data_IF_876251496923
#
_entry.id   IF_876251496923
#
_cell.length_a   1.000
_cell.length_b   1.000
_cell.length_c   1.000
_cell.angle_alpha   90.00
_cell.angle_beta   90.00
_cell.angle_gamma   90.00
#
_symmetry.space_group_name_H-M   'P 1'
#
loop_
_entity.id
_entity.type
_entity.pdbx_description
1 polymer ?
2 polymer ?
3 non-polymer ?
4 water ?
#
# COMPACT_ATOMS: atom_id res chain seq x y z
N UNK A 11 27.94 7.01 -5.03
CA UNK A 11 27.99 8.37 -4.56
C UNK A 11 28.35 8.32 -3.07
N UNK A 12 27.81 9.23 -2.26
CA UNK A 12 28.12 10.68 -2.30
C UNK A 12 26.98 11.54 -1.73
N UNK A 13 27.24 12.14 -0.56
CA UNK A 13 26.18 12.65 0.33
C UNK A 13 25.10 13.57 -0.27
N UNK A 14 25.50 14.56 -1.06
CA UNK A 14 24.55 15.63 -1.46
C UNK A 14 23.55 15.10 -2.47
N UNK A 15 24.01 14.13 -3.27
CA UNK A 15 23.17 13.46 -4.24
C UNK A 15 22.23 12.44 -3.65
N UNK A 16 22.70 11.63 -2.71
CA UNK A 16 21.81 10.75 -1.96
C UNK A 16 20.80 11.50 -1.10
N UNK A 17 21.17 12.67 -0.66
CA UNK A 17 20.25 13.51 0.08
C UNK A 17 19.24 14.19 -0.86
N UNK A 18 19.70 14.62 -2.03
CA UNK A 18 18.81 15.15 -3.04
C UNK A 18 17.88 14.06 -3.60
N UNK A 19 18.35 12.83 -3.72
CA UNK A 19 17.44 11.71 -4.04
C UNK A 19 16.35 11.57 -2.98
N UNK A 20 16.74 11.59 -1.72
CA UNK A 20 15.79 11.28 -0.65
C UNK A 20 14.71 12.35 -0.64
N UNK A 21 15.17 13.55 -0.92
CA UNK A 21 14.32 14.70 -0.97
C UNK A 21 13.37 14.75 -2.15
N UNK A 22 13.89 14.38 -3.30
CA UNK A 22 13.05 14.23 -4.48
C UNK A 22 11.92 13.24 -4.22
N UNK A 23 12.29 12.07 -3.67
CA UNK A 23 11.37 11.00 -3.39
C UNK A 23 10.31 11.40 -2.36
N UNK A 24 10.69 12.09 -1.30
CA UNK A 24 9.74 12.54 -0.27
C UNK A 24 8.72 13.54 -0.88
N UNK A 25 9.22 14.53 -1.58
CA UNK A 25 8.37 15.47 -2.31
C UNK A 25 7.37 14.81 -3.27
N UNK A 26 7.80 13.77 -4.00
CA UNK A 26 6.89 12.96 -4.83
C UNK A 26 5.93 12.12 -4.05
N UNK A 27 6.41 11.56 -2.94
CA UNK A 27 5.57 10.76 -2.08
C UNK A 27 4.44 11.60 -1.53
N UNK A 28 4.75 12.81 -1.10
CA UNK A 28 3.67 13.66 -0.63
C UNK A 28 2.66 14.06 -1.72
N UNK A 29 3.11 14.23 -2.97
CA UNK A 29 2.23 14.52 -4.12
C UNK A 29 1.37 13.31 -4.52
N UNK A 30 1.90 12.11 -4.32
CA UNK A 30 1.31 10.84 -4.76
C UNK A 30 0.34 10.26 -3.77
N UNK A 31 0.61 10.36 -2.46
CA UNK A 31 -0.20 9.69 -1.44
C UNK A 31 -0.91 10.70 -0.57
N UNK A 32 -2.25 10.66 -0.59
CA UNK A 32 -3.04 11.77 -0.06
C UNK A 32 -2.89 11.92 1.49
N UNK A 33 -2.94 10.81 2.21
CA UNK A 33 -2.82 10.83 3.67
C UNK A 33 -1.44 10.32 4.07
N UNK A 34 -0.54 11.21 4.51
CA UNK A 34 0.77 10.80 4.97
C UNK A 34 0.68 10.05 6.29
N UNK A 35 1.73 9.29 6.61
CA UNK A 35 1.80 8.76 7.95
C UNK A 35 1.80 9.78 9.08
N UNK A 36 2.46 10.94 8.89
CA UNK A 36 2.39 11.97 9.92
C UNK A 36 0.96 12.40 10.27
N UNK A 37 0.15 12.62 9.25
CA UNK A 37 -1.22 13.05 9.44
C UNK A 37 -2.06 11.93 9.96
N UNK A 38 -1.89 10.71 9.45
CA UNK A 38 -2.53 9.55 10.08
C UNK A 38 -2.19 9.37 11.54
N UNK A 39 -0.96 9.56 11.92
CA UNK A 39 -0.59 9.36 13.32
C UNK A 39 -1.22 10.45 14.22
N UNK A 40 -1.19 11.69 13.75
CA UNK A 40 -1.89 12.82 14.36
C UNK A 40 -3.36 12.48 14.62
N UNK A 41 -4.05 12.01 13.60
CA UNK A 41 -5.43 11.50 13.79
C UNK A 41 -5.58 10.40 14.82
N UNK A 42 -4.77 9.35 14.72
CA UNK A 42 -5.06 8.10 15.43
C UNK A 42 -4.85 8.37 16.92
N UNK A 43 -4.08 9.43 17.15
CA UNK A 43 -3.41 9.65 18.42
C UNK A 43 -4.18 10.69 19.22
N UNK A 44 -4.93 11.54 18.52
CA UNK A 44 -5.48 12.75 19.08
C UNK A 44 -4.52 13.90 18.88
N UNK A 45 -5.04 15.12 18.98
CA UNK A 45 -4.44 16.24 18.23
C UNK A 45 -5.54 16.73 17.31
N UNK A 46 -5.34 16.66 16.00
CA UNK A 46 -4.80 17.77 15.25
C UNK A 46 -5.54 19.04 15.73
N UNK A 47 -6.30 19.67 14.85
CA UNK A 47 -7.35 20.56 15.31
C UNK A 47 -8.77 20.19 14.91
N UNK A 48 -9.14 20.42 13.64
CA UNK A 48 -9.38 19.34 12.65
C UNK A 48 -9.66 18.00 13.30
N UNK A 49 -10.92 17.77 13.68
CA UNK A 49 -11.22 17.11 14.94
C UNK A 49 -12.19 15.92 14.81
N UNK A 50 -11.65 14.75 14.44
CA UNK A 50 -11.90 13.52 15.18
C UNK A 50 -12.82 12.58 14.37
N UNK A 51 -12.28 11.40 13.96
CA UNK A 51 -12.87 10.52 12.93
C UNK A 51 -14.15 9.94 13.47
N UNK A 52 -15.14 9.76 12.60
CA UNK A 52 -16.27 8.87 12.88
C UNK A 52 -15.86 7.40 13.05
N UNK A 53 -16.47 6.74 14.02
CA UNK A 53 -16.06 5.41 14.38
C UNK A 53 -17.12 4.41 13.91
N UNK A 54 -16.66 3.31 13.34
CA UNK A 54 -17.48 2.20 12.95
C UNK A 54 -17.20 1.02 13.89
N UNK A 55 -18.20 0.56 14.64
CA UNK A 55 -17.94 -0.49 15.61
C UNK A 55 -19.13 -1.42 15.68
N UNK A 56 -20.18 -1.16 14.86
CA UNK A 56 -21.37 -2.04 14.80
C UNK A 56 -22.18 -1.78 13.53
N UNK A 57 -23.30 -2.49 13.32
CA UNK A 57 -24.05 -2.27 12.11
C UNK A 57 -24.57 -0.84 12.03
N UNK A 58 -25.09 -0.32 13.13
CA UNK A 58 -25.74 0.98 13.09
C UNK A 58 -24.69 1.98 12.77
N UNK A 59 -23.54 1.89 13.42
CA UNK A 59 -22.50 2.92 13.10
C UNK A 59 -21.92 2.73 11.69
N UNK A 60 -21.91 1.49 11.18
CA UNK A 60 -21.43 1.25 9.79
C UNK A 60 -22.36 1.99 8.84
N UNK A 61 -23.68 1.89 9.07
CA UNK A 61 -24.63 2.51 8.15
C UNK A 61 -24.61 4.03 8.26
N UNK A 62 -24.42 4.54 9.47
CA UNK A 62 -24.20 5.99 9.67
C UNK A 62 -22.96 6.42 8.90
N UNK A 63 -21.93 5.61 8.98
CA UNK A 63 -20.67 5.89 8.28
C UNK A 63 -20.78 5.82 6.78
N UNK A 64 -21.47 4.80 6.27
CA UNK A 64 -21.61 4.66 4.83
C UNK A 64 -22.30 5.88 4.23
N UNK A 65 -23.22 6.47 4.93
CA UNK A 65 -23.86 7.67 4.46
C UNK A 65 -22.95 8.91 4.37
N UNK A 66 -21.90 8.95 5.17
CA UNK A 66 -20.92 10.06 5.03
C UNK A 66 -20.00 9.90 3.81
N UNK A 67 -19.73 8.66 3.40
CA UNK A 67 -18.73 8.38 2.38
C UNK A 67 -19.26 7.95 0.98
N UNK A 68 -20.56 7.76 0.86
CA UNK A 68 -21.08 7.17 -0.35
C UNK A 68 -20.96 8.04 -1.63
N UNK A 69 -20.79 9.35 -1.48
CA UNK A 69 -20.82 10.26 -2.61
C UNK A 69 -19.54 10.04 -3.37
N UNK A 70 -18.68 9.23 -2.79
CA UNK A 70 -17.30 9.13 -3.19
C UNK A 70 -17.17 8.33 -4.48
N UNK A 71 -18.04 7.31 -4.61
CA UNK A 71 -18.03 6.41 -5.77
C UNK A 71 -19.36 6.46 -6.48
N UNK A 72 -19.33 6.26 -7.79
CA UNK A 72 -20.58 6.18 -8.51
C UNK A 72 -21.46 5.08 -7.92
N UNK A 73 -22.76 5.24 -8.17
CA UNK A 73 -23.81 4.43 -7.55
C UNK A 73 -23.62 2.90 -7.52
N UNK A 74 -23.28 2.28 -8.67
CA UNK A 74 -22.99 0.84 -8.59
C UNK A 74 -21.89 0.42 -7.62
N UNK A 75 -20.88 1.24 -7.40
CA UNK A 75 -19.78 0.80 -6.57
C UNK A 75 -20.07 0.79 -5.07
N UNK A 76 -21.29 1.19 -4.70
CA UNK A 76 -21.74 1.12 -3.30
C UNK A 76 -22.14 -0.30 -2.86
N UNK A 77 -22.47 -1.14 -3.83
CA UNK A 77 -22.91 -2.50 -3.60
C UNK A 77 -23.77 -2.66 -2.37
N UNK A 78 -24.68 -1.70 -2.19
CA UNK A 78 -25.89 -1.79 -1.35
C UNK A 78 -26.48 -3.16 -1.07
N UNK A 79 -26.48 -4.04 -2.07
CA UNK A 79 -27.33 -5.23 -2.05
C UNK A 79 -26.61 -6.42 -1.42
N UNK A 80 -25.34 -6.20 -1.09
CA UNK A 80 -24.48 -7.28 -0.63
C UNK A 80 -24.41 -7.26 0.89
N UNK A 81 -24.19 -8.43 1.48
CA UNK A 81 -24.07 -8.55 2.89
C UNK A 81 -22.83 -7.75 3.31
N UNK A 82 -22.80 -7.30 4.55
CA UNK A 82 -21.77 -6.37 4.93
C UNK A 82 -20.34 -6.90 4.84
N UNK A 83 -20.08 -8.17 5.18
CA UNK A 83 -18.71 -8.70 5.08
C UNK A 83 -18.19 -8.51 3.69
N UNK A 84 -19.07 -8.68 2.69
CA UNK A 84 -18.69 -8.54 1.28
C UNK A 84 -18.61 -7.09 0.87
N UNK A 85 -19.47 -6.21 1.37
CA UNK A 85 -19.30 -4.79 1.00
C UNK A 85 -17.94 -4.27 1.52
N UNK A 86 -17.55 -4.72 2.73
CA UNK A 86 -16.31 -4.23 3.35
C UNK A 86 -15.13 -4.70 2.54
N UNK A 87 -15.18 -5.97 2.12
CA UNK A 87 -14.14 -6.53 1.27
C UNK A 87 -14.11 -5.84 -0.10
N UNK A 88 -15.28 -5.61 -0.68
CA UNK A 88 -15.34 -4.85 -1.97
C UNK A 88 -14.79 -3.45 -1.82
N UNK A 89 -15.14 -2.78 -0.71
CA UNK A 89 -14.58 -1.47 -0.38
C UNK A 89 -13.06 -1.46 -0.21
N UNK A 90 -12.48 -2.45 0.49
CA UNK A 90 -11.02 -2.51 0.55
C UNK A 90 -10.38 -2.73 -0.78
N UNK A 91 -10.95 -3.63 -1.58
CA UNK A 91 -10.31 -3.96 -2.85
C UNK A 91 -10.43 -2.78 -3.77
N UNK A 92 -11.51 -2.03 -3.67
CA UNK A 92 -11.55 -0.81 -4.46
C UNK A 92 -10.58 0.30 -3.95
N UNK A 93 -10.40 0.41 -2.65
CA UNK A 93 -9.41 1.32 -2.13
C UNK A 93 -7.99 0.84 -2.54
N UNK A 94 -7.78 -0.46 -2.63
CA UNK A 94 -6.50 -0.99 -3.09
C UNK A 94 -6.19 -0.66 -4.52
N UNK A 95 -7.23 -0.56 -5.33
CA UNK A 95 -7.11 -0.16 -6.75
C UNK A 95 -6.71 1.28 -6.79
N UNK A 96 -7.29 2.10 -5.92
CA UNK A 96 -6.84 3.47 -5.87
C UNK A 96 -5.40 3.59 -5.41
N UNK A 97 -5.03 2.75 -4.48
CA UNK A 97 -3.61 2.60 -4.15
C UNK A 97 -2.67 2.27 -5.30
N UNK A 98 -2.99 1.26 -6.11
CA UNK A 98 -2.15 0.94 -7.28
C UNK A 98 -1.94 2.14 -8.18
N UNK A 99 -3.00 2.91 -8.39
CA UNK A 99 -2.84 4.11 -9.20
C UNK A 99 -1.91 5.18 -8.60
N UNK A 100 -1.90 5.30 -7.27
CA UNK A 100 -1.04 6.30 -6.57
C UNK A 100 0.40 5.81 -6.60
N UNK A 101 0.54 4.51 -6.41
CA UNK A 101 1.86 3.88 -6.46
C UNK A 101 2.46 3.95 -7.84
N UNK A 102 1.63 3.80 -8.86
CA UNK A 102 2.08 3.94 -10.27
C UNK A 102 2.64 5.35 -10.57
N UNK A 103 1.91 6.37 -10.12
CA UNK A 103 2.31 7.74 -10.26
C UNK A 103 3.53 8.04 -9.38
N UNK A 104 3.57 7.51 -8.17
CA UNK A 104 4.82 7.47 -7.42
C UNK A 104 6.00 6.82 -8.14
N UNK A 105 5.83 5.61 -8.66
CA UNK A 105 6.87 4.92 -9.37
C UNK A 105 7.43 5.72 -10.55
N UNK A 106 6.56 6.32 -11.34
CA UNK A 106 7.00 7.19 -12.42
C UNK A 106 7.97 8.31 -12.01
N UNK A 107 7.96 8.66 -10.73
CA UNK A 107 8.83 9.77 -10.28
C UNK A 107 10.20 9.28 -9.78
N UNK A 108 10.40 7.99 -9.73
CA UNK A 108 11.64 7.45 -9.25
C UNK A 108 12.72 7.59 -10.34
N UNK A 109 13.76 8.43 -10.12
CA UNK A 109 14.67 8.64 -11.27
C UNK A 109 15.06 7.35 -11.93
N UNK A 110 14.91 7.31 -13.26
CA UNK A 110 15.30 6.18 -14.09
C UNK A 110 14.21 5.15 -14.39
N UNK A 111 13.22 5.07 -13.52
CA UNK A 111 12.14 4.09 -13.72
C UNK A 111 11.48 4.17 -15.11
N UNK A 112 11.15 5.38 -15.56
CA UNK A 112 10.38 5.53 -16.80
C UNK A 112 11.26 5.28 -18.05
N UNK A 113 12.57 5.28 -17.86
CA UNK A 113 13.45 4.89 -18.96
C UNK A 113 13.69 3.40 -19.05
N UNK A 114 13.14 2.63 -18.10
CA UNK A 114 13.23 1.18 -18.19
C UNK A 114 12.40 0.64 -19.34
N UNK A 115 12.68 -0.58 -19.78
CA UNK A 115 11.76 -1.26 -20.67
C UNK A 115 10.37 -1.19 -20.07
N UNK A 116 9.40 -0.79 -20.88
CA UNK A 116 8.00 -0.68 -20.45
C UNK A 116 7.42 -1.97 -19.90
N UNK A 117 7.82 -3.10 -20.47
CA UNK A 117 7.38 -4.40 -19.98
C UNK A 117 7.93 -4.68 -18.58
N UNK A 118 9.13 -4.22 -18.34
CA UNK A 118 9.75 -4.29 -17.01
C UNK A 118 9.03 -3.31 -16.07
N UNK A 119 8.74 -2.10 -16.52
CA UNK A 119 7.95 -1.21 -15.68
C UNK A 119 6.68 -1.94 -15.21
N UNK A 120 5.99 -2.63 -16.12
CA UNK A 120 4.79 -3.33 -15.74
C UNK A 120 5.08 -4.44 -14.74
N UNK A 121 6.17 -5.18 -14.96
CA UNK A 121 6.45 -6.31 -14.08
C UNK A 121 6.81 -5.80 -12.67
N UNK A 122 7.52 -4.67 -12.61
CA UNK A 122 7.94 -4.18 -11.26
C UNK A 122 6.68 -3.81 -10.47
N UNK A 123 5.73 -3.12 -11.10
CA UNK A 123 4.46 -2.81 -10.42
C UNK A 123 3.61 -4.03 -10.12
N UNK A 124 3.40 -4.88 -11.12
CA UNK A 124 2.68 -6.13 -10.86
C UNK A 124 3.11 -6.72 -9.54
N UNK A 125 4.43 -6.92 -9.39
CA UNK A 125 4.93 -7.73 -8.27
C UNK A 125 5.14 -6.89 -7.02
N UNK A 126 5.09 -5.58 -7.18
CA UNK A 126 5.52 -4.65 -6.12
C UNK A 126 4.30 -4.13 -5.34
N UNK A 127 3.19 -3.88 -6.05
CA UNK A 127 2.09 -3.15 -5.46
C UNK A 127 1.51 -3.76 -4.18
N UNK A 128 1.40 -5.09 -4.10
CA UNK A 128 0.84 -5.63 -2.88
C UNK A 128 1.72 -5.37 -1.65
N UNK A 129 3.04 -5.45 -1.82
CA UNK A 129 3.94 -5.33 -0.67
C UNK A 129 3.80 -3.87 -0.21
N UNK A 130 3.63 -2.95 -1.15
CA UNK A 130 3.55 -1.54 -0.83
C UNK A 130 2.24 -1.32 -0.09
N UNK A 131 1.20 -2.05 -0.48
CA UNK A 131 -0.12 -1.75 0.07
C UNK A 131 -0.13 -2.19 1.51
N UNK A 132 0.51 -3.34 1.80
CA UNK A 132 0.67 -3.74 3.17
C UNK A 132 1.44 -2.71 4.00
N UNK A 133 2.47 -2.10 3.42
CA UNK A 133 3.21 -1.07 4.16
C UNK A 133 2.36 0.20 4.39
N UNK A 134 1.62 0.65 3.39
CA UNK A 134 0.69 1.76 3.59
C UNK A 134 -0.39 1.51 4.61
N UNK A 135 -1.00 0.35 4.57
CA UNK A 135 -2.00 -0.04 5.53
C UNK A 135 -1.49 0.10 6.97
N UNK A 136 -0.21 -0.20 7.21
CA UNK A 136 0.33 -0.15 8.58
C UNK A 136 0.34 1.28 9.12
N UNK A 137 0.63 2.26 8.27
CA UNK A 137 0.59 3.66 8.70
C UNK A 137 -0.83 4.05 9.12
N UNK A 138 -1.84 3.35 8.65
CA UNK A 138 -3.24 3.71 8.95
C UNK A 138 -3.80 2.97 10.18
N UNK A 139 -3.03 2.01 10.69
CA UNK A 139 -3.48 1.15 11.78
C UNK A 139 -2.75 1.43 13.10
N UNK A 140 -3.49 1.33 14.20
CA UNK A 140 -2.93 1.02 15.54
C UNK A 140 -3.54 -0.25 16.09
N UNK A 141 -3.32 -0.55 17.36
CA UNK A 141 -3.69 -1.84 17.92
C UNK A 141 -5.22 -2.06 17.97
N UNK A 142 -5.97 -0.98 17.81
CA UNK A 142 -7.42 -0.89 18.12
C UNK A 142 -8.29 -0.73 16.84
N UNK A 143 -7.68 -0.46 15.69
CA UNK A 143 -8.43 -0.26 14.44
C UNK A 143 -7.66 0.43 13.35
N UNK A 144 -8.40 0.87 12.33
CA UNK A 144 -7.78 1.28 11.11
C UNK A 144 -8.47 2.52 10.59
N UNK A 145 -7.69 3.50 10.19
CA UNK A 145 -8.23 4.71 9.60
C UNK A 145 -8.79 4.41 8.22
N UNK A 146 -9.97 4.96 7.90
CA UNK A 146 -10.61 4.73 6.62
C UNK A 146 -11.08 6.04 6.04
N UNK A 147 -11.50 6.01 4.79
CA UNK A 147 -11.96 7.25 4.10
C UNK A 147 -10.94 8.35 4.22
N UNK A 148 -9.67 8.04 3.98
CA UNK A 148 -8.64 9.09 3.99
C UNK A 148 -8.56 9.75 5.35
N UNK A 149 -8.67 8.94 6.40
CA UNK A 149 -8.52 9.42 7.74
C UNK A 149 -9.74 10.01 8.41
N UNK A 150 -10.84 10.09 7.70
CA UNK A 150 -12.07 10.66 8.21
C UNK A 150 -12.89 9.72 9.07
N UNK A 151 -12.69 8.40 8.94
CA UNK A 151 -13.33 7.44 9.84
C UNK A 151 -12.36 6.40 10.41
N UNK A 152 -12.85 5.53 11.28
CA UNK A 152 -11.93 4.61 11.99
C UNK A 152 -12.75 3.40 12.18
N UNK A 153 -12.28 2.28 11.68
CA UNK A 153 -13.04 1.07 11.88
C UNK A 153 -12.32 0.20 12.94
N UNK A 154 -12.96 -0.27 13.97
CA UNK A 154 -12.28 -0.92 15.07
C UNK A 154 -11.82 -2.33 14.68
N UNK A 155 -10.85 -2.76 15.27
CA UNK A 155 -10.33 -4.09 15.02
C UNK A 155 -11.38 -5.14 15.45
N UNK A 156 -12.01 -4.92 16.60
CA UNK A 156 -13.03 -5.85 17.07
C UNK A 156 -14.25 -6.03 16.16
N UNK A 157 -14.64 -4.94 15.48
CA UNK A 157 -15.74 -4.99 14.54
C UNK A 157 -15.36 -5.90 13.38
N UNK A 158 -14.17 -5.68 12.85
CA UNK A 158 -13.73 -6.45 11.71
C UNK A 158 -13.49 -7.88 12.16
N UNK A 159 -13.10 -8.06 13.41
CA UNK A 159 -12.84 -9.41 13.93
C UNK A 159 -14.15 -10.20 14.09
N UNK A 160 -15.26 -9.48 14.19
CA UNK A 160 -16.61 -10.09 14.29
C UNK A 160 -17.34 -10.37 12.95
N UNK A 161 -16.75 -10.05 11.80
CA UNK A 161 -17.39 -10.41 10.56
C UNK A 161 -17.44 -11.93 10.41
N UNK A 162 -18.44 -12.45 9.69
CA UNK A 162 -18.59 -13.90 9.55
C UNK A 162 -17.28 -14.59 9.15
N UNK A 163 -16.99 -15.64 9.90
CA UNK A 163 -16.71 -16.96 9.36
C UNK A 163 -15.42 -17.20 8.59
N UNK A 164 -15.36 -16.77 7.31
CA UNK A 164 -14.05 -16.53 6.74
C UNK A 164 -13.46 -15.20 7.22
N UNK A 165 -14.13 -14.10 6.89
CA UNK A 165 -13.56 -12.73 6.89
C UNK A 165 -13.02 -12.25 8.24
N UNK A 166 -13.74 -12.59 9.31
CA UNK A 166 -13.41 -12.14 10.66
C UNK A 166 -12.11 -12.69 11.24
N UNK A 167 -11.57 -13.76 10.67
CA UNK A 167 -10.24 -14.26 11.10
C UNK A 167 -9.06 -13.59 10.36
N UNK A 168 -9.37 -12.81 9.31
CA UNK A 168 -8.38 -12.43 8.30
C UNK A 168 -7.73 -11.04 8.44
N UNK A 169 -8.28 -10.18 9.28
CA UNK A 169 -7.67 -8.86 9.53
C UNK A 169 -6.59 -8.96 10.58
N UNK A 170 -6.74 -9.90 11.50
CA UNK A 170 -5.86 -9.99 12.66
C UNK A 170 -4.35 -10.05 12.32
N UNK A 171 -3.99 -10.78 11.25
CA UNK A 171 -2.65 -10.72 10.61
C UNK A 171 -2.17 -9.37 10.13
N UNK A 172 -3.08 -8.59 9.53
CA UNK A 172 -2.76 -7.23 9.14
C UNK A 172 -2.33 -6.42 10.37
N UNK A 173 -3.13 -6.51 11.44
CA UNK A 173 -2.92 -5.85 12.73
C UNK A 173 -1.61 -6.19 13.44
N UNK A 174 -1.29 -7.47 13.49
CA UNK A 174 -0.05 -7.96 14.13
C UNK A 174 1.14 -7.53 13.30
N UNK A 175 1.06 -7.68 11.98
CA UNK A 175 2.06 -7.06 11.15
C UNK A 175 2.31 -5.57 11.45
N UNK A 176 1.24 -4.76 11.47
CA UNK A 176 1.37 -3.32 11.58
C UNK A 176 2.00 -2.99 12.91
N UNK A 177 1.58 -3.67 13.94
CA UNK A 177 2.10 -3.41 15.25
C UNK A 177 3.63 -3.56 15.30
N UNK A 178 4.17 -4.65 14.77
CA UNK A 178 5.62 -4.84 14.71
C UNK A 178 6.23 -3.83 13.75
N UNK A 179 5.52 -3.47 12.70
CA UNK A 179 6.18 -2.66 11.68
C UNK A 179 6.21 -1.23 12.21
N UNK A 180 5.12 -0.79 12.79
CA UNK A 180 5.02 0.55 13.32
C UNK A 180 5.99 0.75 14.50
N UNK A 181 6.34 -0.34 15.18
CA UNK A 181 7.34 -0.27 16.26
C UNK A 181 8.71 0.21 15.77
N UNK A 182 8.99 0.09 14.47
CA UNK A 182 10.16 0.71 13.88
C UNK A 182 10.21 2.23 13.82
N UNK A 183 9.05 2.88 14.04
CA UNK A 183 8.93 4.31 14.05
C UNK A 183 9.48 5.05 12.83
N UNK A 184 9.25 4.46 11.67
CA UNK A 184 9.56 5.10 10.41
C UNK A 184 8.73 6.37 10.15
N UNK A 185 9.31 7.36 9.48
CA UNK A 185 8.63 8.63 9.20
C UNK A 185 8.34 8.48 7.71
N UNK A 186 7.68 9.49 7.13
CA UNK A 186 7.36 9.49 5.69
C UNK A 186 8.61 9.58 4.81
N UNK A 187 9.57 10.38 5.24
CA UNK A 187 10.93 10.41 4.62
C UNK A 187 11.56 9.05 4.41
N UNK A 188 11.52 8.21 5.46
CA UNK A 188 12.08 6.85 5.46
C UNK A 188 11.22 5.95 4.55
N UNK A 189 9.90 6.05 4.70
CA UNK A 189 8.93 5.25 3.96
C UNK A 189 9.00 5.50 2.42
N UNK A 190 9.16 6.75 2.01
CA UNK A 190 9.32 7.10 0.59
C UNK A 190 10.43 6.32 -0.11
N UNK A 191 11.58 6.21 0.57
CA UNK A 191 12.70 5.51 -0.03
C UNK A 191 12.51 4.03 0.10
N UNK A 192 12.00 3.57 1.24
CA UNK A 192 11.70 2.13 1.48
C UNK A 192 10.77 1.59 0.40
N UNK A 193 9.73 2.37 0.10
CA UNK A 193 8.86 2.03 -0.98
C UNK A 193 9.52 1.98 -2.37
N UNK A 194 10.34 2.97 -2.69
CA UNK A 194 11.07 2.98 -3.97
C UNK A 194 11.98 1.77 -4.12
N UNK A 195 12.64 1.37 -3.04
CA UNK A 195 13.50 0.20 -3.03
C UNK A 195 12.69 -1.10 -3.27
N UNK A 196 11.51 -1.24 -2.70
CA UNK A 196 10.69 -2.43 -2.97
C UNK A 196 10.29 -2.52 -4.46
N UNK A 197 9.93 -1.39 -5.03
CA UNK A 197 9.52 -1.33 -6.47
C UNK A 197 10.66 -1.77 -7.37
N UNK A 198 11.85 -1.22 -7.16
CA UNK A 198 12.98 -1.53 -8.03
C UNK A 198 13.68 -2.82 -7.62
N UNK A 199 12.95 -3.93 -7.45
CA UNK A 199 13.62 -5.17 -7.07
C UNK A 199 14.03 -5.89 -8.35
N UNK A 200 15.28 -6.37 -8.40
CA UNK A 200 15.79 -6.90 -9.66
C UNK A 200 15.42 -8.35 -9.87
N UNK A 201 14.77 -8.96 -8.87
CA UNK A 201 14.56 -10.40 -8.88
C UNK A 201 13.09 -10.81 -9.13
N UNK A 202 12.30 -9.89 -9.68
CA UNK A 202 10.89 -10.19 -9.99
C UNK A 202 10.85 -11.15 -11.18
N UNK A 203 9.86 -12.06 -11.20
CA UNK A 203 9.74 -12.98 -12.34
C UNK A 203 9.60 -12.29 -13.71
N UNK A 204 10.32 -12.78 -14.72
CA UNK A 204 10.20 -12.30 -16.06
C UNK A 204 10.85 -10.98 -16.40
N UNK A 205 11.78 -10.47 -15.57
CA UNK A 205 12.34 -9.17 -15.92
C UNK A 205 13.22 -9.41 -17.15
N UNK A 206 13.16 -8.52 -18.13
CA UNK A 206 14.01 -8.60 -19.31
C UNK A 206 15.47 -8.21 -18.99
N UNK A 207 15.65 -6.93 -18.64
CA UNK A 207 16.94 -6.35 -18.29
C UNK A 207 17.06 -6.11 -16.80
N UNK A 208 17.59 -7.07 -16.03
CA UNK A 208 17.73 -6.87 -14.60
C UNK A 208 18.74 -5.80 -14.16
N UNK A 209 19.76 -5.52 -14.97
CA UNK A 209 20.91 -4.74 -14.51
C UNK A 209 20.57 -3.28 -14.23
N UNK A 210 19.82 -2.67 -15.13
CA UNK A 210 19.45 -1.27 -14.93
C UNK A 210 18.51 -1.09 -13.71
N UNK A 211 17.76 -2.14 -13.35
CA UNK A 211 16.88 -2.13 -12.17
C UNK A 211 17.73 -2.25 -10.91
N UNK A 212 18.65 -3.20 -10.87
CA UNK A 212 19.59 -3.33 -9.76
C UNK A 212 20.43 -2.10 -9.54
N UNK A 213 20.77 -1.44 -10.63
CA UNK A 213 21.59 -0.27 -10.63
C UNK A 213 20.90 0.92 -10.00
N UNK A 214 19.61 1.06 -10.29
CA UNK A 214 18.77 2.09 -9.66
C UNK A 214 18.57 1.74 -8.21
N UNK A 215 18.30 0.47 -7.93
CA UNK A 215 18.02 0.03 -6.58
C UNK A 215 19.21 0.21 -5.67
N UNK A 216 20.40 0.10 -6.26
CA UNK A 216 21.62 0.26 -5.53
C UNK A 216 21.78 1.68 -4.97
N UNK A 217 21.55 2.67 -5.82
CA UNK A 217 21.40 4.07 -5.46
C UNK A 217 20.36 4.32 -4.39
N UNK A 218 19.19 3.72 -4.55
CA UNK A 218 18.10 3.78 -3.57
C UNK A 218 18.46 3.19 -2.23
N UNK A 219 19.12 2.02 -2.22
CA UNK A 219 19.61 1.42 -0.97
C UNK A 219 20.66 2.25 -0.24
N UNK A 220 21.53 2.90 -1.00
CA UNK A 220 22.50 3.88 -0.43
C UNK A 220 21.84 5.13 0.11
N UNK A 221 20.82 5.66 -0.58
CA UNK A 221 20.02 6.73 -0.02
C UNK A 221 19.28 6.29 1.24
N UNK A 222 18.75 5.09 1.26
CA UNK A 222 18.01 4.64 2.41
C UNK A 222 18.97 4.45 3.61
N UNK A 223 20.15 3.87 3.38
CA UNK A 223 21.15 3.66 4.45
C UNK A 223 21.55 5.02 5.07
N UNK A 224 21.77 6.02 4.24
CA UNK A 224 22.14 7.37 4.70
C UNK A 224 20.95 8.03 5.48
N UNK A 225 19.75 7.94 4.93
CA UNK A 225 18.55 8.46 5.57
C UNK A 225 18.36 7.91 6.98
N UNK A 226 18.56 6.61 7.18
CA UNK A 226 18.29 5.98 8.49
C UNK A 226 19.40 6.32 9.50
N UNK A 227 20.64 6.43 9.00
CA UNK A 227 21.77 6.96 9.80
C UNK A 227 21.46 8.34 10.35
N UNK A 228 21.02 9.25 9.50
CA UNK A 228 20.74 10.62 9.89
C UNK A 228 19.50 10.72 10.75
N UNK A 229 18.47 9.91 10.44
CA UNK A 229 17.15 10.18 11.00
C UNK A 229 16.91 9.28 12.19
N UNK A 230 17.66 8.16 12.25
CA UNK A 230 17.59 7.25 13.40
C UNK A 230 18.95 6.86 13.89
N UNK A 231 19.71 7.82 14.41
CA UNK A 231 21.14 7.58 14.73
C UNK A 231 21.25 6.68 15.95
N UNK A 232 20.14 6.49 16.63
CA UNK A 232 20.15 5.74 17.89
C UNK A 232 19.79 4.26 17.63
N UNK A 233 19.58 3.90 16.38
CA UNK A 233 19.23 2.53 16.03
C UNK A 233 20.13 1.99 14.94
N UNK A 234 21.30 1.45 15.29
CA UNK A 234 22.31 1.14 14.26
C UNK A 234 21.88 -0.06 13.40
N UNK A 235 20.97 -0.85 13.90
CA UNK A 235 20.55 -2.04 13.14
C UNK A 235 19.28 -1.86 12.30
N UNK A 236 18.86 -0.62 12.07
CA UNK A 236 17.51 -0.41 11.59
C UNK A 236 17.46 -0.75 10.10
N UNK A 237 18.50 -0.38 9.34
CA UNK A 237 18.58 -0.77 7.93
C UNK A 237 18.37 -2.28 7.78
N UNK A 238 19.08 -3.06 8.58
CA UNK A 238 18.98 -4.51 8.52
C UNK A 238 17.58 -4.93 8.86
N UNK A 239 16.96 -4.34 9.89
CA UNK A 239 15.57 -4.69 10.22
C UNK A 239 14.62 -4.40 9.06
N UNK A 240 14.86 -3.32 8.34
CA UNK A 240 14.01 -2.94 7.21
C UNK A 240 14.14 -3.90 6.07
N UNK A 241 15.34 -4.34 5.78
CA UNK A 241 15.50 -5.36 4.73
C UNK A 241 14.80 -6.62 5.15
N UNK A 242 14.87 -6.99 6.43
CA UNK A 242 14.07 -8.10 6.88
C UNK A 242 12.58 -7.93 6.71
N UNK A 243 12.03 -6.77 7.05
CA UNK A 243 10.64 -6.49 6.68
C UNK A 243 10.30 -6.73 5.23
N UNK A 244 11.17 -6.37 4.29
CA UNK A 244 10.87 -6.65 2.85
C UNK A 244 10.68 -8.14 2.55
N UNK A 245 11.50 -8.99 3.14
CA UNK A 245 11.25 -10.45 3.11
C UNK A 245 9.94 -10.87 3.75
N UNK A 246 9.64 -10.35 4.93
CA UNK A 246 8.36 -10.63 5.56
C UNK A 246 7.22 -10.30 4.57
N UNK A 247 7.24 -9.10 4.00
CA UNK A 247 6.14 -8.64 3.12
C UNK A 247 5.98 -9.57 1.92
N UNK A 248 7.06 -10.10 1.38
CA UNK A 248 6.92 -11.08 0.30
C UNK A 248 6.15 -12.27 0.76
N UNK A 249 6.49 -12.79 1.93
CA UNK A 249 5.87 -14.00 2.38
C UNK A 249 4.40 -13.72 2.72
N UNK A 250 4.12 -12.62 3.39
CA UNK A 250 2.73 -12.18 3.58
C UNK A 250 1.93 -12.10 2.26
N UNK A 251 2.49 -11.55 1.19
CA UNK A 251 1.75 -11.49 -0.10
C UNK A 251 1.52 -12.92 -0.63
N UNK A 252 2.53 -13.76 -0.56
CA UNK A 252 2.35 -15.09 -0.96
C UNK A 252 1.17 -15.74 -0.30
N UNK A 253 1.21 -15.83 1.02
CA UNK A 253 0.07 -16.22 1.80
C UNK A 253 -1.24 -15.62 1.31
N UNK A 254 -1.30 -14.32 1.14
CA UNK A 254 -2.53 -13.66 0.73
C UNK A 254 -3.08 -14.13 -0.63
N UNK A 255 -2.20 -14.28 -1.60
CA UNK A 255 -2.61 -14.74 -2.95
C UNK A 255 -3.23 -16.15 -2.89
N UNK A 256 -2.48 -17.07 -2.28
CA UNK A 256 -2.95 -18.43 -2.05
C UNK A 256 -4.28 -18.51 -1.28
N UNK A 257 -4.48 -17.60 -0.35
CA UNK A 257 -5.75 -17.56 0.37
C UNK A 257 -6.84 -17.06 -0.52
N UNK A 258 -6.58 -15.99 -1.27
CA UNK A 258 -7.61 -15.40 -2.10
C UNK A 258 -8.15 -16.50 -2.99
N UNK A 259 -7.25 -17.29 -3.52
CA UNK A 259 -7.62 -18.11 -4.64
C UNK A 259 -8.32 -19.39 -4.14
N UNK A 260 -8.14 -19.73 -2.86
CA UNK A 260 -8.96 -20.76 -2.22
C UNK A 260 -10.30 -20.25 -1.63
N UNK A 261 -10.34 -19.02 -1.16
CA UNK A 261 -11.58 -18.42 -0.63
C UNK A 261 -12.57 -18.06 -1.74
N UNK A 262 -12.05 -17.58 -2.87
CA UNK A 262 -12.89 -17.01 -3.91
C UNK A 262 -13.83 -18.06 -4.54
N UNK A 263 -13.43 -19.33 -4.40
CA UNK A 263 -14.25 -20.46 -4.81
C UNK A 263 -15.50 -20.69 -3.95
N UNK A 264 -15.36 -20.48 -2.64
CA UNK A 264 -16.48 -20.38 -1.73
C UNK A 264 -17.36 -19.14 -1.94
N UNK A 265 -16.74 -17.99 -2.14
CA UNK A 265 -17.47 -16.72 -2.02
C UNK A 265 -17.75 -16.13 -3.39
N UNK A 266 -18.63 -16.82 -4.09
CA UNK A 266 -19.45 -16.22 -5.11
C UNK A 266 -19.93 -14.88 -4.53
N UNK A 267 -20.11 -13.88 -5.38
CA UNK A 267 -20.37 -12.53 -4.87
C UNK A 267 -19.11 -11.71 -4.63
N UNK A 268 -18.02 -12.37 -4.27
CA UNK A 268 -16.67 -11.79 -4.29
C UNK A 268 -16.21 -11.50 -5.74
N UNK A 269 -15.95 -10.25 -6.08
CA UNK A 269 -15.52 -9.89 -7.44
C UNK A 269 -14.26 -9.03 -7.43
N UNK A 270 -13.31 -9.32 -8.33
CA UNK A 270 -12.12 -8.49 -8.44
C UNK A 270 -12.25 -7.42 -9.51
N UNK A 271 -11.81 -6.21 -9.18
CA UNK A 271 -11.76 -5.12 -10.12
C UNK A 271 -10.86 -5.63 -11.21
N UNK A 272 -11.11 -5.26 -12.48
CA UNK A 272 -10.25 -5.83 -13.50
C UNK A 272 -8.78 -5.45 -13.40
N UNK A 273 -8.46 -4.24 -12.91
CA UNK A 273 -7.06 -3.92 -12.66
C UNK A 273 -6.42 -4.98 -11.76
N UNK A 274 -7.12 -5.38 -10.70
CA UNK A 274 -6.59 -6.41 -9.82
C UNK A 274 -6.56 -7.80 -10.43
N UNK A 275 -7.46 -8.04 -11.38
CA UNK A 275 -7.47 -9.34 -12.05
C UNK A 275 -6.19 -9.43 -12.82
N UNK A 276 -5.83 -8.37 -13.55
CA UNK A 276 -4.60 -8.49 -14.34
C UNK A 276 -3.39 -8.66 -13.47
N UNK A 277 -3.36 -7.95 -12.35
CA UNK A 277 -2.30 -8.08 -11.38
C UNK A 277 -2.19 -9.49 -10.86
N UNK A 278 -3.30 -10.10 -10.44
CA UNK A 278 -3.25 -11.46 -9.85
C UNK A 278 -2.95 -12.52 -10.86
N UNK A 279 -3.14 -12.22 -12.14
CA UNK A 279 -3.08 -13.24 -13.17
C UNK A 279 -1.85 -14.15 -13.04
N UNK A 280 -0.62 -13.67 -13.24
CA UNK A 280 0.45 -14.67 -13.07
C UNK A 280 1.34 -14.58 -11.82
N UNK A 281 0.68 -14.32 -10.67
CA UNK A 281 1.29 -13.68 -9.52
C UNK A 281 1.44 -14.65 -8.37
N UNK A 282 2.64 -14.67 -7.78
CA UNK A 282 3.00 -15.74 -6.84
C UNK A 282 3.47 -15.35 -5.42
N UNK B 5 2.25 -4.33 -24.42
CA UNK B 5 0.92 -3.90 -23.91
C UNK B 5 0.25 -4.99 -23.04
N UNK B 6 0.55 -6.26 -23.36
CA UNK B 6 -0.08 -7.43 -22.73
C UNK B 6 -1.57 -7.55 -23.14
N UNK B 7 -2.51 -7.96 -22.29
CA UNK B 7 -2.36 -8.63 -21.00
C UNK B 7 -2.47 -7.90 -19.65
N UNK B 8 -1.88 -6.71 -19.61
CA UNK B 8 -1.98 -5.76 -18.49
C UNK B 8 -2.36 -4.44 -19.11
N UNK B 9 -3.54 -4.41 -19.73
CA UNK B 9 -4.00 -3.25 -20.48
C UNK B 9 -4.14 -2.01 -19.62
N UNK B 10 -4.85 -2.15 -18.50
CA UNK B 10 -5.05 -1.04 -17.60
C UNK B 10 -3.75 -0.52 -17.04
N UNK B 11 -2.92 -1.42 -16.50
CA UNK B 11 -1.65 -1.06 -15.92
C UNK B 11 -0.79 -0.38 -16.94
N UNK B 12 -0.77 -0.94 -18.16
CA UNK B 12 -0.02 -0.28 -19.26
C UNK B 12 -0.52 1.13 -19.54
N UNK B 13 -1.82 1.34 -19.52
CA UNK B 13 -2.33 2.72 -19.71
C UNK B 13 -1.94 3.64 -18.56
N UNK B 14 -1.91 3.12 -17.32
CA UNK B 14 -1.54 3.95 -16.13
C UNK B 14 -0.08 4.43 -16.28
N UNK B 15 0.72 3.56 -16.87
CA UNK B 15 2.16 3.80 -17.08
C UNK B 15 2.50 4.79 -18.18
N UNK B 16 1.58 4.97 -19.12
CA UNK B 16 1.70 6.05 -20.09
C UNK B 16 2.21 7.30 -19.41
N UNK B 17 3.14 7.99 -20.08
CA UNK B 17 3.36 9.41 -19.82
C UNK B 17 2.01 10.11 -19.98
N UNK B 18 1.92 11.34 -19.48
CA UNK B 18 0.67 11.85 -18.94
C UNK B 18 0.78 11.93 -17.42
N UNK B 19 -0.17 11.31 -16.72
CA UNK B 19 -0.84 11.92 -15.56
C UNK B 19 -2.35 11.70 -15.70
N UNK B 20 -2.97 11.00 -14.73
CA UNK B 20 -4.45 10.89 -14.72
C UNK B 20 -5.17 12.22 -14.95
N UNK B 21 -6.36 12.15 -15.55
CA UNK B 21 -7.21 13.33 -15.74
C UNK B 21 -8.67 12.98 -15.39
X LIG C 1 -11.88 4.28 0.58
X LIG C 1 -12.70 3.61 1.52
X LIG C 1 -13.22 4.59 2.41
X LIG C 1 -13.87 2.91 0.64
X LIG C 1 -13.61 2.46 -0.67
X LIG C 1 -14.63 1.86 -1.41
X LIG C 1 -15.92 1.67 -0.88
X LIG C 1 -16.17 2.10 0.43
X LIG C 1 -15.15 2.70 1.16
X LIG C 1 -12.06 2.41 2.22
X LIG C 1 -11.28 2.49 3.29
X LIG C 1 -10.48 3.40 3.41
X LIG C 1 -11.00 1.20 3.99
X LIG C 1 -9.78 0.81 4.46
X LIG C 1 -8.53 1.54 4.22
X LIG C 1 -7.72 0.85 3.13
X LIG C 1 -8.18 -0.27 2.47
X LIG C 1 -7.37 -0.88 1.50
X LIG C 1 -6.45 1.37 2.86
X LIG C 1 -5.66 0.80 1.87
X LIG C 1 -4.29 1.38 1.60
X LIG C 1 -4.20 2.67 1.67
X LIG C 1 -3.45 0.94 2.45
X LIG C 1 -3.86 0.99 0.46
X LIG C 1 -6.12 -0.31 1.20
X LIG C 1 -9.93 -0.33 5.14
X LIG C 1 -9.01 -1.12 5.84
X LIG C 1 -9.42 -2.27 6.50
X LIG C 1 -10.78 -2.60 6.48
X LIG C 1 -11.72 -1.81 5.79
X LIG C 1 -12.00 0.29 4.37
X LIG C 1 -11.28 -0.68 5.09
X LIG C 1 -13.40 0.36 4.13
X LIG C 1 -13.97 -0.65 3.38
X LIG C 1 -15.36 -0.73 3.19
X LIG C 1 -14.27 1.34 4.68
X LIG C 1 -15.67 1.27 4.47
X LIG C 1 -16.22 0.20 3.72
X LIG C 1 -17.57 0.04 3.47
X LIG C 1 -18.46 0.96 4.11
X LIG D 1 -5.61 -12.46 2.31
X LIG D 1 -6.62 -11.97 3.22
X LIG D 1 -6.22 -12.67 4.41
X LIG D 1 -8.03 -12.37 2.54
X LIG D 1 -9.25 -12.06 3.16
X LIG D 1 -10.48 -12.38 2.58
X LIG D 1 -10.51 -13.00 1.34
X LIG D 1 -9.31 -13.29 0.70
X LIG D 1 -8.07 -12.98 1.28
X LIG D 1 -6.43 -10.44 3.29
X LIG D 1 -7.01 -9.56 2.43
X LIG D 1 -7.25 -9.89 1.27
X LIG D 1 -6.89 -8.08 2.67
X LIG D 1 -5.98 -7.23 2.12
X LIG D 1 -4.84 -7.59 1.29
X LIG D 1 -5.02 -7.07 -0.10
X LIG D 1 -4.06 -6.30 -0.78
X LIG D 1 -4.34 -5.91 -2.10
X LIG D 1 -6.21 -7.38 -0.74
X LIG D 1 -6.50 -6.97 -2.04
X LIG D 1 -7.81 -7.39 -2.62
X LIG D 1 -7.81 -7.11 -3.90
X LIG D 1 -8.80 -6.76 -2.02
X LIG D 1 -7.99 -8.70 -2.58
X LIG D 1 -5.56 -6.22 -2.72
X LIG D 1 -6.26 -5.98 2.51
X LIG D 1 -5.63 -4.76 2.23
X LIG D 1 -6.16 -3.58 2.78
X LIG D 1 -7.28 -3.63 3.59
X LIG D 1 -7.91 -4.84 3.86
X LIG D 1 -7.83 -7.35 3.42
X LIG D 1 -7.40 -6.02 3.31
X LIG D 1 -9.11 -7.76 3.81
X LIG D 1 -10.21 -6.95 3.53
X LIG D 1 -11.46 -7.20 4.10
X LIG D 1 -9.27 -8.83 4.69
X LIG D 1 -10.51 -9.10 5.26
X LIG D 1 -11.62 -8.29 4.96
X LIG D 1 -12.83 -8.57 5.55
X LIG D 1 -14.07 -8.51 4.83
#
# INVERSE_FOLDING_TARGET
MSYYHHHHHHPESADLRALAKHLYDSYIKSFPLTKAKARAILTGKTTDKSPFVIYDMNSLMMGEDKIKFKHITPLQEQSKEVAIRIFQGCQFRSVEAVQEITEYAKSIPGFVNLDLNDQVTLLKYGVHEIIYTMLASLMNKDGVLISEGQGFMTREFLKSLRKPFGDFMEPKFEFAVKFNALELDDSDLAIFIAVIILSGDRPGLLNVKPIEDIQDNLLQALELQLKLNHPESSQLFAKLLQKMTDLRQIVTEHVQLLQVIKKTETDMSLHPLLQEIYKDLY
HSSLTERHKILHRLLQEGSPS
NSI O52 S48 O50 C51 C55 C56 C53 C57 C54 N17 C15 O16 C13 N10 C12 C34 C37 C38 C36 C39 C43 F47 F46 F45 C35 C6 C2 C5 C4 C1 C7 C3 C14 C20 C21 C19 C22 C18 O27 C28
NSI O52 S48 O50 C51 C55 C56 C53 C57 C54 N17 C15 O16 C13 N10 C12 C34 C37 C38 C36 C39 C43 F47 F46 F45 C35 C6 C2 C5 C4 C1 C7 C3 C14 C20 C21 C19 C22 C18 O27 C28
#
